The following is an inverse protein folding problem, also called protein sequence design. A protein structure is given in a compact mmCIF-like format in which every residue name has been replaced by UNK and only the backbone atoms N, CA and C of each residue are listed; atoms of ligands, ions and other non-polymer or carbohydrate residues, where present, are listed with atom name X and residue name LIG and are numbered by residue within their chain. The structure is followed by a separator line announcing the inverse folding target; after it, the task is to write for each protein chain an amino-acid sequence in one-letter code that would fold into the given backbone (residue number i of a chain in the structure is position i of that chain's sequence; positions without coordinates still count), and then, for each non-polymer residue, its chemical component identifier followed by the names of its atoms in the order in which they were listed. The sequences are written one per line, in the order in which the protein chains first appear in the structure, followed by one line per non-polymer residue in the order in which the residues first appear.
data_IF_431399379071
#
_entry.id   IF_431399379071
#
_cell.length_a   1.000
_cell.length_b   1.000
_cell.length_c   1.000
_cell.angle_alpha   90.00
_cell.angle_beta   90.00
_cell.angle_gamma   90.00
#
_symmetry.space_group_name_H-M   'P 1'
#
loop_
_entity.id
_entity.type
_entity.pdbx_description
1 polymer ?
#
# COMPACT_ATOMS: atom_id res chain seq x y z
N UNK A 1 -0.84 -1.27 -66.64
CA UNK A 1 -2.58 -1.15 -66.44
C UNK A 1 -2.92 -0.31 -65.16
N UNK A 2 -3.05 0.97 -66.03
CA UNK A 2 -3.32 1.99 -64.69
C UNK A 2 -4.35 2.70 -63.86
N UNK A 3 -4.00 2.54 -62.49
CA UNK A 3 -5.20 3.03 -61.90
C UNK A 3 -4.94 4.01 -60.82
N UNK A 4 -5.16 5.03 -61.40
CA UNK A 4 -5.15 6.41 -60.26
C UNK A 4 -5.97 6.68 -59.48
N UNK A 5 -6.08 6.81 -58.02
CA UNK A 5 -6.10 6.83 -57.03
C UNK A 5 -6.24 8.62 -56.86
N UNK A 6 -7.63 9.07 -57.16
CA UNK A 6 -7.65 10.32 -57.33
C UNK A 6 -8.12 11.01 -55.73
N UNK A 7 -6.77 11.87 -55.19
CA UNK A 7 -7.18 12.45 -54.06
C UNK A 7 -8.29 13.32 -53.94
N UNK A 8 -8.91 12.67 -53.48
CA UNK A 8 -10.16 13.82 -53.23
C UNK A 8 -9.73 15.24 -51.68
N UNK A 9 -9.93 16.11 -52.21
CA UNK A 9 -9.33 16.97 -50.91
C UNK A 9 -10.78 17.41 -50.02
N UNK A 10 -10.65 16.84 -48.74
CA UNK A 10 -12.00 17.14 -48.19
C UNK A 10 -11.25 18.41 -47.21
N UNK A 11 -12.76 19.22 -47.36
CA UNK A 11 -12.60 20.63 -47.00
C UNK A 11 -12.83 20.77 -45.56
N UNK A 12 -12.05 21.39 -44.58
CA UNK A 12 -11.86 21.96 -43.32
C UNK A 12 -13.05 22.36 -42.90
N UNK A 13 -13.89 21.93 -42.19
CA UNK A 13 -15.31 23.34 -41.80
C UNK A 13 -14.95 23.34 -40.27
N UNK A 14 -13.78 24.51 -39.92
CA UNK A 14 -13.94 25.05 -38.87
C UNK A 14 -15.67 25.16 -38.20
N UNK A 15 -15.69 24.48 -37.17
CA UNK A 15 -17.07 24.71 -36.67
C UNK A 15 -16.90 25.09 -35.62
N UNK A 16 -17.59 26.28 -34.86
CA UNK A 16 -16.88 26.98 -33.74
C UNK A 16 -16.78 26.60 -32.22
N UNK A 17 -16.13 26.88 -31.28
CA UNK A 17 -16.58 26.60 -29.87
C UNK A 17 -17.58 26.72 -29.41
N UNK A 18 -18.43 26.33 -29.42
CA UNK A 18 -19.82 26.03 -28.70
C UNK A 18 -18.90 25.22 -27.35
N UNK A 19 -19.31 26.57 -26.59
CA UNK A 19 -18.69 26.25 -24.56
C UNK A 19 -20.58 25.23 -24.32
N UNK A 20 -19.49 24.25 -23.44
CA UNK A 20 -20.68 23.46 -23.52
C UNK A 20 -21.30 23.67 -22.28
N UNK A 21 -22.43 23.24 -21.95
CA UNK A 21 -23.13 23.62 -20.61
C UNK A 21 -22.73 23.46 -19.43
N UNK A 22 -21.87 24.41 -18.96
CA UNK A 22 -20.98 24.40 -17.47
C UNK A 22 -21.65 23.18 -16.66
N UNK A 23 -20.51 22.35 -16.69
CA UNK A 23 -20.64 21.55 -15.23
C UNK A 23 -21.33 22.12 -14.44
N UNK A 24 -22.47 22.44 -14.11
CA UNK A 24 -22.78 22.70 -12.65
C UNK A 24 -22.41 21.71 -11.14
N UNK A 25 -21.14 22.23 -10.75
CA UNK A 25 -20.76 21.00 -9.50
C UNK A 25 -21.72 21.43 -8.43
N UNK A 26 -22.99 20.24 -8.81
CA UNK A 26 -24.19 20.46 -7.80
C UNK A 26 -23.66 19.22 -6.54
N UNK A 27 -23.69 20.30 -5.72
CA UNK A 27 -23.87 20.33 -3.90
C UNK A 27 -22.39 18.39 -3.74
N UNK A 28 -21.79 19.55 -3.33
CA UNK A 28 -20.98 18.58 -2.35
C UNK A 28 -21.72 17.74 -1.08
N UNK A 29 -22.38 16.68 -1.29
CA UNK A 29 -23.34 16.29 -0.26
C UNK A 29 -21.95 16.11 1.20
N UNK A 30 -22.40 16.27 2.30
CA UNK A 30 -21.97 16.49 3.64
C UNK A 30 -21.10 15.16 3.85
N UNK A 31 -19.56 14.90 4.19
CA UNK A 31 -19.19 13.83 4.23
C UNK A 31 -19.64 13.00 5.28
N UNK A 32 -19.77 11.86 4.20
CA UNK A 32 -20.15 10.38 5.49
C UNK A 32 -19.42 10.39 6.28
N UNK A 33 -20.03 10.08 7.91
CA UNK A 33 -19.56 10.01 9.24
C UNK A 33 -18.38 8.65 8.85
N UNK A 34 -17.34 8.94 9.69
CA UNK A 34 -16.61 8.30 9.43
C UNK A 34 -16.74 6.69 10.48
N UNK A 35 -16.77 5.71 9.80
CA UNK A 35 -17.32 4.28 10.57
C UNK A 35 -16.53 3.49 11.27
N UNK A 36 -14.99 3.96 11.28
CA UNK A 36 -13.86 3.22 11.92
C UNK A 36 -14.09 3.08 13.21
N UNK A 37 -13.73 2.25 13.74
CA UNK A 37 -13.70 1.76 15.61
C UNK A 37 -12.37 2.80 15.80
N UNK A 38 -12.42 3.52 16.85
CA UNK A 38 -12.15 4.67 17.28
C UNK A 38 -11.36 3.51 18.67
N UNK A 39 -9.82 3.85 18.49
CA UNK A 39 -9.41 2.94 19.29
C UNK A 39 -8.42 4.07 19.99
N UNK A 40 -8.35 3.82 21.44
CA UNK A 40 -8.12 5.24 22.68
C UNK A 40 -6.88 4.50 23.35
N UNK A 41 -5.55 4.94 22.50
CA UNK A 41 -4.34 4.73 23.35
C UNK A 41 -4.07 5.63 24.16
N UNK A 42 -3.02 5.12 25.53
CA UNK A 42 -2.33 6.28 25.72
C UNK A 42 -1.40 6.97 25.12
N UNK A 43 -1.51 8.43 25.75
CA UNK A 43 -0.76 9.44 24.54
C UNK A 43 0.77 8.90 24.17
N UNK A 44 1.59 8.42 25.03
CA UNK A 44 3.05 7.81 24.70
C UNK A 44 2.56 6.45 23.68
N UNK A 45 1.59 6.09 24.16
CA UNK A 45 1.80 5.00 23.28
C UNK A 45 0.89 4.77 22.07
N UNK A 46 -0.13 5.71 21.75
CA UNK A 46 -0.09 6.31 20.16
C UNK A 46 0.72 6.45 19.62
N UNK A 47 1.93 7.78 20.02
CA UNK A 47 3.35 8.29 19.72
C UNK A 47 4.17 7.23 19.04
N UNK A 48 4.24 5.83 20.39
CA UNK A 48 4.90 5.46 19.65
C UNK A 48 4.43 4.26 18.56
N UNK A 49 3.06 3.99 18.52
CA UNK A 49 2.24 3.50 17.64
C UNK A 49 2.75 3.96 16.18
N UNK A 50 2.54 5.06 15.62
CA UNK A 50 2.41 5.64 14.81
C UNK A 50 4.06 6.10 14.25
N UNK A 51 4.92 6.20 15.10
CA UNK A 51 6.29 6.26 14.65
C UNK A 51 6.45 4.67 14.01
N UNK A 52 6.42 4.17 14.44
CA UNK A 52 6.51 2.34 13.81
C UNK A 52 5.39 2.35 12.83
N UNK A 53 4.35 2.65 12.33
CA UNK A 53 3.38 2.58 11.36
C UNK A 53 4.05 3.37 10.29
N UNK A 54 4.78 4.40 10.82
CA UNK A 54 5.95 5.44 9.55
C UNK A 54 7.01 4.56 9.14
N UNK A 55 7.60 3.97 10.32
CA UNK A 55 9.22 3.28 9.85
C UNK A 55 8.16 1.92 9.25
N UNK A 56 7.06 1.16 8.83
CA UNK A 56 7.09 0.23 8.17
C UNK A 56 6.56 0.62 7.21
N UNK A 57 6.05 1.99 7.06
CA UNK A 57 6.53 2.58 5.63
C UNK A 57 7.54 3.31 4.42
N UNK A 58 7.92 3.32 5.32
CA UNK A 58 10.09 3.59 5.16
C UNK A 58 10.25 2.41 4.54
N UNK A 59 10.17 1.15 5.54
CA UNK A 59 10.78 -0.34 5.12
C UNK A 59 10.25 -0.90 4.14
N UNK A 60 9.10 -0.71 3.64
CA UNK A 60 8.02 -0.82 2.76
C UNK A 60 8.82 -0.24 1.43
N UNK A 61 9.04 1.07 1.54
CA UNK A 61 9.47 1.44 0.36
C UNK A 61 11.12 1.42 -0.17
N UNK A 62 12.09 1.57 0.85
CA UNK A 62 13.65 0.11 0.97
C UNK A 62 13.15 -1.22 0.36
N UNK A 63 12.03 -2.20 0.71
CA UNK A 63 11.99 -3.65 -0.07
C UNK A 63 11.77 -2.78 -1.71
N UNK A 64 10.81 -2.11 -1.82
CA UNK A 64 10.54 -2.01 -3.06
C UNK A 64 11.81 -1.28 -4.40
N UNK A 65 12.44 -0.13 -3.70
CA UNK A 65 13.58 -0.04 -4.03
C UNK A 65 14.85 -1.24 -4.47
N UNK A 66 15.17 -2.02 -3.52
CA UNK A 66 15.67 -3.23 -3.23
C UNK A 66 15.55 -4.48 -4.38
N UNK A 67 13.87 -4.27 -4.56
CA UNK A 67 13.00 -5.39 -5.46
C UNK A 67 13.44 -4.73 -7.04
N UNK A 68 13.27 -3.09 -7.27
CA UNK A 68 13.81 -2.74 -8.10
C UNK A 68 14.84 -2.72 -9.01
N UNK A 69 16.19 -3.34 -8.19
CA UNK A 69 17.61 -3.12 -8.09
C UNK A 69 17.90 -4.56 -8.70
N UNK A 70 17.25 -5.58 -8.14
CA UNK A 70 17.03 -6.86 -8.08
C UNK A 70 18.14 -7.62 -6.64
N UNK A 71 18.41 -6.23 -5.70
CA UNK A 71 18.65 -6.78 -4.65
C UNK A 71 18.20 -7.62 -3.61
N UNK A 72 17.70 -8.89 -4.10
CA UNK A 72 16.85 -9.38 -3.32
C UNK A 72 17.13 -9.99 -1.94
N UNK A 73 18.52 -10.09 -1.31
CA UNK A 73 18.58 -10.15 0.07
C UNK A 73 18.52 -9.11 1.25
N UNK A 74 18.84 -8.27 0.26
CA UNK A 74 18.53 -7.00 1.19
C UNK A 74 16.98 -6.47 1.29
N UNK A 75 15.99 -6.71 0.19
CA UNK A 75 14.65 -6.65 0.59
C UNK A 75 14.06 -7.24 1.68
N UNK A 76 14.89 -9.17 1.32
CA UNK A 76 14.39 -10.29 2.74
C UNK A 76 15.10 -10.03 3.73
N UNK A 77 16.00 -9.03 4.24
CA UNK A 77 16.55 -8.61 5.52
C UNK A 77 16.03 -8.04 5.72
N UNK A 78 15.68 -6.54 5.34
CA UNK A 78 14.36 -5.50 5.75
C UNK A 78 13.34 -5.67 5.95
N UNK A 79 12.88 -6.44 5.35
CA UNK A 79 11.05 -6.91 5.74
C UNK A 79 11.65 -7.87 6.83
N UNK A 80 12.56 -8.51 6.92
CA UNK A 80 12.38 -9.95 8.40
C UNK A 80 12.51 -8.76 9.48
N UNK A 81 13.96 -8.03 9.48
CA UNK A 81 14.26 -7.55 10.81
C UNK A 81 13.35 -6.13 10.89
N UNK A 82 12.72 -5.46 10.08
CA UNK A 82 11.77 -4.46 10.48
C UNK A 82 9.87 -4.40 10.40
N UNK A 83 9.86 -5.66 9.76
CA UNK A 83 8.26 -6.03 9.30
C UNK A 83 7.61 -7.15 9.70
N UNK A 84 8.98 -8.03 9.82
CA UNK A 84 8.51 -9.62 10.31
C UNK A 84 8.82 -10.15 11.50
N UNK A 85 8.02 -10.95 11.84
CA UNK A 85 8.19 -11.64 13.11
C UNK A 85 9.45 -11.36 14.21
N UNK A 86 10.14 -11.35 13.94
CA UNK A 86 11.78 -10.88 14.60
C UNK A 86 11.41 -9.63 15.13
N UNK A 87 10.73 -8.81 14.37
CA UNK A 87 10.53 -7.25 14.81
C UNK A 87 9.82 -7.37 15.68
N UNK A 88 9.15 -7.84 16.61
CA UNK A 88 7.53 -7.99 16.81
C UNK A 88 7.68 -7.31 18.31
N UNK A 89 8.98 -7.95 18.91
CA UNK A 89 9.13 -7.51 20.46
C UNK A 89 9.99 -6.16 20.16
N UNK A 90 10.77 -5.33 19.61
CA UNK A 90 10.92 -4.20 18.79
C UNK A 90 10.16 -3.23 18.73
N UNK A 91 8.74 -3.41 18.43
CA UNK A 91 7.33 -2.78 18.37
C UNK A 91 6.80 -2.73 19.12
N UNK A 92 7.04 -3.26 20.76
CA UNK A 92 6.36 -3.23 22.07
C UNK A 92 4.89 -3.74 21.86
N UNK A 93 5.30 -4.90 20.65
CA UNK A 93 3.75 -5.42 20.38
C UNK A 93 2.96 -5.82 21.59
N UNK A 94 3.58 -6.28 23.07
CA UNK A 94 2.69 -6.89 24.23
C UNK A 94 2.05 -5.56 24.95
N UNK A 95 2.75 -4.15 24.91
CA UNK A 95 2.55 -3.36 25.53
C UNK A 95 1.27 -2.46 25.14
N UNK A 96 1.06 -2.59 23.77
CA UNK A 96 0.17 -1.83 22.70
C UNK A 96 -1.36 -3.04 22.54
N UNK A 97 -1.05 -3.81 23.02
CA UNK A 97 -1.61 -4.85 22.31
C UNK A 97 -3.33 -5.11 23.39
N UNK A 98 -2.58 -5.01 24.48
CA UNK A 98 -4.20 -4.73 25.38
C UNK A 98 -5.50 -3.35 24.94
N UNK A 99 -4.68 -2.29 23.99
CA UNK A 99 -5.43 -1.40 23.60
C UNK A 99 -6.18 -1.42 22.61
N UNK A 100 -5.34 -2.86 21.93
CA UNK A 100 -6.12 -2.97 20.52
C UNK A 100 -7.49 -3.97 20.42
N UNK A 101 -8.38 -3.74 19.91
CA UNK A 101 -9.39 -4.94 19.57
C UNK A 101 -8.90 -6.06 18.66
N UNK A 102 -9.40 -6.88 19.72
CA UNK A 102 -8.71 -8.04 18.95
C UNK A 102 -8.54 -8.74 17.19
N UNK A 103 -9.74 -7.83 16.19
CA UNK A 103 -9.86 -7.63 15.27
C UNK A 103 -8.52 -7.06 14.78
N UNK A 104 -8.12 -5.83 15.52
CA UNK A 104 -6.66 -4.93 14.99
C UNK A 104 -5.44 -5.49 15.50
N UNK A 105 -5.47 -7.02 16.74
CA UNK A 105 -4.32 -7.72 16.99
C UNK A 105 -4.25 -8.74 15.96
N UNK A 106 -5.03 -8.98 15.27
CA UNK A 106 -5.46 -10.26 14.16
C UNK A 106 -4.72 -9.72 13.25
N UNK A 107 -5.16 -8.27 12.43
CA UNK A 107 -4.51 -7.80 11.15
C UNK A 107 -2.77 -7.51 11.62
N UNK A 108 -2.24 -6.55 12.51
CA UNK A 108 -1.12 -6.11 12.90
C UNK A 108 -0.32 -7.66 13.05
N UNK A 109 -0.62 -8.81 13.90
CA UNK A 109 0.01 -10.10 14.11
C UNK A 109 -0.07 -10.61 12.52
N UNK A 110 -0.76 -10.41 11.57
CA UNK A 110 -0.82 -10.53 10.51
C UNK A 110 -0.09 -10.46 9.35
N UNK A 111 0.19 -8.93 9.64
CA UNK A 111 1.27 -8.26 9.36
C UNK A 111 2.80 -8.63 9.09
N UNK A 112 2.98 -8.92 10.42
CA UNK A 112 4.38 -9.48 10.83
C UNK A 112 4.60 -10.81 10.02
N UNK A 113 3.41 -11.89 10.16
CA UNK A 113 3.84 -12.99 9.08
C UNK A 113 3.92 -12.97 7.60
N UNK A 114 3.47 -12.18 7.36
CA UNK A 114 3.24 -11.75 5.75
C UNK A 114 4.54 -11.16 5.28
N UNK A 115 5.25 -10.18 6.32
CA UNK A 115 6.89 -9.66 5.85
C UNK A 115 7.49 -10.77 5.99
N UNK A 116 7.58 -11.85 7.36
CA UNK A 116 8.09 -13.20 7.21
C UNK A 116 8.59 -13.73 5.83
N UNK A 117 6.98 -13.95 5.40
CA UNK A 117 6.64 -14.84 4.37
C UNK A 117 7.51 -14.60 3.09
N UNK A 118 7.02 -13.08 2.62
CA UNK A 118 8.43 -11.90 1.55
C UNK A 118 9.45 -12.30 1.99
N UNK A 119 9.85 -12.20 3.11
CA UNK A 119 11.23 -12.25 2.79
C UNK A 119 12.09 -13.83 2.41
N UNK A 120 11.22 -14.45 2.43
CA UNK A 120 11.45 -15.96 1.82
C UNK A 120 11.61 -16.10 1.24
N UNK A 121 10.07 -15.69 -0.18
CA UNK A 121 9.87 -15.08 -1.66
C UNK A 121 11.00 -14.36 -1.97
N UNK A 122 11.22 -13.14 -1.44
CA UNK A 122 12.89 -12.46 -2.07
C UNK A 122 13.72 -13.50 -1.84
N UNK A 123 13.82 -13.92 -0.98
CA UNK A 123 15.32 -14.81 -1.03
C UNK A 123 15.24 -15.89 -2.62
N UNK A 124 14.01 -16.98 -2.39
CA UNK A 124 13.68 -17.52 -3.71
C UNK A 124 13.79 -16.57 -5.03
N UNK A 125 13.71 -15.73 -5.05
CA UNK A 125 13.73 -14.20 -6.44
C UNK A 125 15.51 -14.21 -6.81
N UNK A 126 16.03 -14.34 -5.56
CA UNK A 126 17.31 -14.42 -5.68
C UNK A 126 18.11 -15.43 -6.27
N UNK A 127 17.39 -16.44 -6.14
CA UNK A 127 18.23 -17.93 -7.07
C UNK A 127 17.28 -18.60 -8.38
N UNK A 128 16.00 -17.69 -8.59
CA UNK A 128 15.00 -18.40 -9.28
C UNK A 128 15.24 -17.39 -10.38
N UNK A 129 15.35 -15.95 -10.24
CA UNK A 129 15.30 -15.11 -11.34
C UNK A 129 13.53 -14.13 -11.31
N UNK A 130 13.01 -15.01 -10.60
CA UNK A 130 11.52 -14.82 -10.93
C UNK A 130 11.22 -14.05 -9.43
N UNK A 131 10.69 -12.33 -9.73
CA UNK A 131 10.17 -11.68 -8.73
C UNK A 131 8.77 -11.82 -8.58
N UNK A 132 8.23 -12.50 -9.04
CA UNK A 132 6.74 -12.40 -9.11
C UNK A 132 5.79 -13.07 -8.06
N UNK A 133 6.35 -14.11 -7.29
CA UNK A 133 6.21 -14.43 -5.73
C UNK A 133 6.42 -13.38 -4.74
N UNK A 134 7.36 -12.78 -4.86
CA UNK A 134 7.94 -12.10 -3.80
C UNK A 134 7.21 -10.54 -4.15
N UNK A 135 6.22 -10.21 -5.20
CA UNK A 135 5.61 -8.98 -4.93
C UNK A 135 4.05 -9.47 -4.85
N UNK A 136 3.98 -10.95 -4.83
CA UNK A 136 2.38 -11.74 -4.68
C UNK A 136 2.37 -11.12 -2.69
N UNK A 137 3.43 -11.44 -2.50
CA UNK A 137 4.02 -12.03 -0.68
C UNK A 137 4.13 -10.35 -0.41
N UNK A 138 4.43 -9.36 -1.07
CA UNK A 138 4.68 -7.92 -0.78
C UNK A 138 2.80 -7.38 -0.88
N UNK A 139 2.35 -7.88 -2.02
CA UNK A 139 1.39 -7.43 -1.67
C UNK A 139 0.03 -7.70 -0.36
N UNK A 140 0.02 -9.15 -0.21
CA UNK A 140 -0.51 -9.67 1.48
C UNK A 140 0.31 -8.63 2.58
N UNK A 141 1.60 -8.51 2.33
CA UNK A 141 1.85 -7.06 3.55
C UNK A 141 0.68 -6.53 3.17
N UNK A 142 1.08 -5.35 2.39
CA UNK A 142 0.51 -4.11 1.89
C UNK A 142 -1.16 -4.22 2.49
N UNK A 143 -1.72 -5.50 1.96
CA UNK A 143 -3.24 -5.62 2.56
C UNK A 143 -3.74 -5.60 3.76
N UNK A 144 -2.90 -6.22 4.74
CA UNK A 144 -2.70 -5.46 5.94
C UNK A 144 -2.93 -4.17 6.93
N UNK A 145 -2.04 -3.45 5.62
CA UNK A 145 -2.05 -1.90 5.79
C UNK A 145 -3.53 -1.80 5.62
N UNK A 146 -4.01 -1.80 4.78
CA UNK A 146 -5.06 -1.36 3.46
C UNK A 146 -6.20 -1.63 5.01
N UNK A 147 -6.34 -2.90 5.58
CA UNK A 147 -7.65 -3.43 6.22
C UNK A 147 -7.60 -2.75 8.05
N UNK A 148 -5.92 -2.41 8.15
CA UNK A 148 -6.32 -1.75 9.59
C UNK A 148 -6.50 -0.65 9.37
N UNK A 149 -6.27 0.20 8.42
CA UNK A 149 -6.61 1.99 8.47
C UNK A 149 -8.26 1.99 7.66
N UNK A 150 -8.57 0.75 7.00
CA UNK A 150 -10.12 0.77 6.37
C UNK A 150 -11.16 0.45 8.05
N UNK A 151 -10.39 0.15 9.00
CA UNK A 151 -11.53 -0.79 9.75
C UNK A 151 -11.03 0.21 11.03
N UNK A 152 -10.15 1.06 11.25
CA UNK A 152 -9.50 1.35 12.60
C UNK A 152 -8.93 2.83 12.79
N UNK A 153 -9.03 3.31 13.82
CA UNK A 153 -8.58 4.99 13.98
C UNK A 153 -7.88 5.17 15.30
N UNK A 154 -6.60 5.64 15.06
CA UNK A 154 -6.52 6.07 16.70
C UNK A 154 -7.30 7.52 16.97
N UNK A 155 -7.61 7.78 18.22
CA UNK A 155 -8.33 8.87 18.97
C UNK A 155 -6.95 9.47 19.54
#
# INVERSE_FOLDING_TARGET
MNARFALSFIAVLAAGCAAGPGHDHAGHAAPAPDARVAVDFPEPLRTHTLANMRDHLLALQEIQQALATGAYDKASQVAETRLGMTSLEAHGAHDVAKFMPEGMQAVGTQMHRSASRFAVEATNAGVTGDVKPALGALAAVTAQCVACHAGYRMK
#
